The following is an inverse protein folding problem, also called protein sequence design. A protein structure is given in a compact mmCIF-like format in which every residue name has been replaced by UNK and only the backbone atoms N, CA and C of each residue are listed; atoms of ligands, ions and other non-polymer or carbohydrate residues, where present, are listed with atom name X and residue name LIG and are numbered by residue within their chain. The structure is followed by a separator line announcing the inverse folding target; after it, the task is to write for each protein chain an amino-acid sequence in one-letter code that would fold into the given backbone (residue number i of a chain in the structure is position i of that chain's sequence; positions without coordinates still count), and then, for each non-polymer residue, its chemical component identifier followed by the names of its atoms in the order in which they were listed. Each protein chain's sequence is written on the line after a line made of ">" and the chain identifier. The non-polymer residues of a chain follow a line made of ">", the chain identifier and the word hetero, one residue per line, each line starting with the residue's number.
data_IF_369764152461
#
_entry.id   IF_369764152461
#
_cell.length_a   1.000
_cell.length_b   1.000
_cell.length_c   1.000
_cell.angle_alpha   90.00
_cell.angle_beta   90.00
_cell.angle_gamma   90.00
#
_symmetry.space_group_name_H-M   'P 1'
#
loop_
_entity.id
_entity.type
_entity.pdbx_description
1 polymer ?
#
# COMPACT_ATOMS: atom_id res chain seq x y z
N UNK A 1 6.35 6.39 -28.65
CA UNK A 1 5.04 5.81 -28.21
C UNK A 1 4.89 5.50 -26.62
N UNK A 2 4.75 5.78 -25.86
CA UNK A 2 4.33 5.40 -24.51
C UNK A 2 3.27 4.49 -25.07
N UNK A 3 3.31 2.86 -25.49
CA UNK A 3 2.38 1.65 -25.64
C UNK A 3 1.68 1.43 -24.73
N UNK A 4 -0.05 2.12 -24.05
CA UNK A 4 -1.18 1.13 -23.22
C UNK A 4 -0.50 0.06 -23.36
N UNK A 5 -0.13 -0.92 -22.47
CA UNK A 5 0.15 -2.44 -22.70
C UNK A 5 -1.47 -2.87 -21.95
N UNK A 6 -1.80 -3.55 -23.29
CA UNK A 6 -3.55 -4.13 -22.99
C UNK A 6 -2.69 -5.45 -22.43
N UNK A 7 -2.67 -5.62 -21.11
CA UNK A 7 -2.84 -7.34 -20.80
C UNK A 7 -3.93 -8.47 -20.80
N UNK A 8 -4.58 -8.20 -21.93
CA UNK A 8 -5.72 -8.82 -22.52
C UNK A 8 -5.30 -10.03 -23.61
N UNK A 9 -3.96 -10.04 -23.76
CA UNK A 9 -3.54 -10.67 -24.88
C UNK A 9 -1.91 -11.04 -24.81
N UNK A 10 -1.61 -12.27 -25.22
CA UNK A 10 -0.07 -12.97 -25.27
C UNK A 10 -0.45 -13.33 -23.78
N UNK A 11 0.80 -14.32 -23.03
CA UNK A 11 1.02 -15.42 -22.18
C UNK A 11 1.09 -14.64 -20.84
N UNK A 12 0.33 -15.22 -19.91
CA UNK A 12 -0.01 -14.54 -18.38
C UNK A 12 1.42 -14.32 -18.02
N UNK A 13 2.46 -14.64 -17.62
CA UNK A 13 3.58 -15.10 -16.86
C UNK A 13 4.55 -14.24 -17.51
N UNK A 14 4.91 -13.76 -18.75
CA UNK A 14 5.78 -12.31 -18.97
C UNK A 14 4.85 -11.16 -18.60
N UNK A 15 4.09 -11.12 -18.82
CA UNK A 15 2.56 -9.87 -18.63
C UNK A 15 2.86 -9.45 -17.07
N UNK A 16 2.60 -10.14 -16.01
CA UNK A 16 2.57 -10.07 -14.97
C UNK A 16 4.18 -9.71 -13.98
N UNK A 17 5.06 -10.73 -14.88
CA UNK A 17 6.44 -10.04 -14.54
C UNK A 17 6.79 -8.62 -14.81
N UNK A 18 6.87 -8.73 -15.77
CA UNK A 18 7.10 -7.16 -16.77
C UNK A 18 6.42 -6.38 -15.95
N UNK A 19 5.34 -6.46 -15.51
CA UNK A 19 4.65 -5.41 -14.93
C UNK A 19 4.91 -5.30 -13.25
N UNK A 20 5.10 -6.30 -12.66
CA UNK A 20 5.66 -6.41 -11.25
C UNK A 20 6.50 -5.90 -11.00
N UNK A 21 7.61 -6.06 -11.92
CA UNK A 21 9.15 -5.15 -11.44
C UNK A 21 9.53 -4.05 -11.50
N UNK A 22 8.63 -2.95 -12.15
CA UNK A 22 8.87 -1.73 -11.94
C UNK A 22 8.26 -1.38 -10.68
N UNK A 23 7.08 -1.92 -10.19
CA UNK A 23 6.25 -2.01 -8.77
C UNK A 23 7.17 -2.10 -7.55
N UNK A 24 7.62 -3.64 -7.97
CA UNK A 24 8.87 -3.80 -7.02
C UNK A 24 9.30 -2.57 -6.35
N UNK A 25 10.70 -2.51 -7.95
CA UNK A 25 11.84 -1.33 -6.85
C UNK A 25 11.25 0.18 -6.68
N UNK A 26 9.64 0.27 -7.17
CA UNK A 26 9.28 1.11 -6.36
C UNK A 26 8.90 1.24 -5.31
N UNK A 27 8.70 -0.05 -4.95
CA UNK A 27 7.92 -0.37 -2.88
C UNK A 27 9.57 -0.39 -2.75
N UNK A 28 10.36 -1.25 -2.86
CA UNK A 28 11.92 -0.93 -2.28
C UNK A 28 12.68 0.74 -2.43
N UNK A 29 12.06 1.13 -3.64
CA UNK A 29 13.14 2.64 -3.39
C UNK A 29 12.17 3.17 -2.31
N UNK A 30 10.53 3.28 -2.03
CA UNK A 30 9.45 3.90 -1.02
C UNK A 30 9.78 3.64 0.65
N UNK A 31 10.50 2.19 0.34
CA UNK A 31 10.90 1.31 1.91
C UNK A 31 12.47 2.14 2.32
N UNK A 32 13.29 2.25 1.13
CA UNK A 32 14.60 2.29 1.48
C UNK A 32 14.25 4.10 1.18
N UNK A 33 13.80 5.02 1.24
CA UNK A 33 13.19 6.65 0.70
C UNK A 33 13.05 6.83 2.57
N UNK A 34 12.01 6.32 2.92
CA UNK A 34 11.45 6.31 4.43
C UNK A 34 12.76 5.95 5.79
N UNK A 35 13.78 4.81 5.30
CA UNK A 35 15.10 4.84 6.37
C UNK A 35 15.76 6.03 5.81
N UNK A 36 16.09 6.32 4.90
CA UNK A 36 16.55 8.25 4.50
C UNK A 36 16.16 9.10 5.11
N UNK A 37 14.96 9.22 4.98
CA UNK A 37 14.55 10.67 5.82
C UNK A 37 14.32 10.51 7.19
N UNK A 38 13.92 9.56 7.90
CA UNK A 38 13.96 9.08 9.03
C UNK A 38 15.43 9.58 9.59
N UNK A 39 16.83 8.45 9.13
CA UNK A 39 18.31 9.01 9.27
C UNK A 39 18.53 10.51 9.07
N UNK A 40 18.10 11.44 8.13
CA UNK A 40 18.50 13.12 8.24
C UNK A 40 17.58 13.76 9.37
N UNK A 41 16.31 13.65 9.45
CA UNK A 41 15.54 13.76 10.68
C UNK A 41 16.77 13.38 12.11
N UNK A 42 16.94 12.01 12.21
CA UNK A 42 17.44 11.96 13.21
C UNK A 42 19.11 12.35 13.40
N UNK A 43 19.63 12.38 12.27
CA UNK A 43 21.10 13.15 12.79
C UNK A 43 20.93 14.39 12.50
N UNK A 44 20.32 15.14 12.02
CA UNK A 44 20.58 16.74 11.76
C UNK A 44 19.80 17.25 13.42
N UNK A 45 18.97 16.66 13.27
CA UNK A 45 17.47 17.66 14.56
C UNK A 45 17.84 16.83 15.53
N UNK A 46 18.14 15.46 15.87
CA UNK A 46 18.47 14.79 16.79
C UNK A 46 17.18 13.81 17.49
N UNK A 47 17.19 13.25 18.64
CA UNK A 47 16.70 12.48 18.84
C UNK A 47 14.94 12.51 19.40
N UNK A 48 15.29 13.79 19.67
CA UNK A 48 13.28 14.44 19.86
C UNK A 48 12.36 14.78 18.48
N UNK A 49 13.18 15.11 17.77
CA UNK A 49 13.02 15.54 16.47
C UNK A 49 12.10 13.80 15.83
N UNK A 50 13.30 12.84 15.83
CA UNK A 50 13.00 11.48 15.45
C UNK A 50 11.77 10.83 15.97
N UNK A 51 11.96 11.13 17.59
CA UNK A 51 10.93 10.78 18.17
C UNK A 51 9.50 11.29 17.79
N UNK A 52 9.13 12.53 17.18
CA UNK A 52 8.22 13.42 16.84
C UNK A 52 7.61 12.65 15.75
N UNK A 53 8.32 12.71 15.00
CA UNK A 53 7.94 12.26 13.35
C UNK A 53 7.60 10.32 13.82
N UNK A 54 8.35 10.02 14.34
CA UNK A 54 7.95 8.43 15.02
C UNK A 54 6.70 8.05 15.64
N UNK A 55 6.36 9.08 16.33
CA UNK A 55 4.79 9.33 17.44
C UNK A 55 3.86 9.57 16.11
N UNK A 56 4.25 10.02 14.85
CA UNK A 56 3.43 10.54 14.13
C UNK A 56 2.94 9.62 13.11
N UNK A 57 3.71 8.50 12.65
CA UNK A 57 3.82 7.62 11.89
C UNK A 57 2.46 6.94 12.43
N UNK A 58 1.72 6.31 13.00
CA UNK A 58 0.77 5.59 13.20
C UNK A 58 -0.37 5.83 12.33
N UNK A 59 -0.62 7.20 13.05
CA UNK A 59 -1.77 7.95 12.56
C UNK A 59 -1.32 8.53 11.03
N UNK A 60 -0.40 8.95 10.25
CA UNK A 60 0.09 9.01 8.78
C UNK A 60 -0.21 7.83 8.18
N UNK A 61 0.42 6.83 8.82
CA UNK A 61 -0.45 5.31 7.92
C UNK A 61 -1.74 4.68 8.18
N UNK A 62 -2.48 5.52 8.76
CA UNK A 62 -3.90 4.92 8.99
C UNK A 62 -4.69 5.94 8.12
N UNK A 63 -4.44 7.50 8.03
CA UNK A 63 -5.34 8.45 7.34
C UNK A 63 -4.69 8.52 5.74
N UNK A 64 -2.78 8.45 5.71
CA UNK A 64 -2.81 8.24 4.34
C UNK A 64 -2.93 6.40 3.69
N UNK A 65 -3.40 5.59 4.18
CA UNK A 65 -3.56 4.19 3.71
C UNK A 65 -4.69 4.29 3.54
N UNK A 66 -5.11 4.97 3.89
CA UNK A 66 -7.17 5.11 3.41
C UNK A 66 -7.24 5.70 2.40
N UNK A 67 -6.18 7.03 2.22
CA UNK A 67 -6.23 8.30 0.84
C UNK A 67 -5.39 7.09 0.04
N UNK A 68 -4.14 6.34 0.37
CA UNK A 68 -3.89 5.09 -0.86
C UNK A 68 -4.98 4.00 -1.53
N UNK A 69 -5.81 3.38 -0.52
CA UNK A 69 -6.42 2.34 -0.56
C UNK A 69 -7.72 3.15 -1.74
N UNK A 70 -8.46 3.90 -1.20
CA UNK A 70 -9.60 5.24 -2.37
C UNK A 70 -9.07 5.53 -3.66
N UNK A 71 -7.24 5.63 -3.80
CA UNK A 71 -7.06 6.30 -4.92
C UNK A 71 -6.49 4.76 -5.81
N UNK A 72 -6.73 3.62 -4.92
CA UNK A 72 -6.33 2.16 -5.60
C UNK A 72 -7.72 1.82 -6.43
N UNK A 73 -8.71 2.09 -5.20
CA UNK A 73 -9.50 1.66 -5.76
C UNK A 73 -10.69 2.39 -6.80
N UNK A 74 -10.24 3.95 -7.36
CA UNK A 74 -10.16 4.32 -8.51
C UNK A 74 -9.74 4.09 -9.85
N UNK A 75 -9.08 3.66 -9.61
CA UNK A 75 -8.43 2.76 -10.73
C UNK A 75 -8.66 1.70 -11.26
N UNK A 76 -9.81 0.96 -10.49
CA UNK A 76 -10.57 -0.37 -10.98
C UNK A 76 -11.24 0.15 -11.91
N UNK A 77 -12.36 0.80 -11.82
CA UNK A 77 -13.30 0.90 -13.05
C UNK A 77 -12.54 1.29 -14.77
N UNK A 78 -11.67 2.14 -13.99
CA UNK A 78 -11.02 2.60 -15.19
C UNK A 78 -9.89 1.80 -16.19
N UNK A 79 -9.49 0.67 -14.92
CA UNK A 79 -8.57 -0.68 -15.65
C UNK A 79 -9.73 -1.94 -16.31
N UNK A 80 -10.92 -1.91 -15.95
CA UNK A 80 -12.24 -2.98 -16.47
C UNK A 80 -12.62 -2.13 -17.48
N UNK A 81 -12.50 -0.40 -17.69
CA UNK A 81 -13.25 0.11 -19.00
C UNK A 81 -12.19 0.13 -19.97
N UNK A 82 -11.00 0.12 -19.62
CA UNK A 82 -9.77 -0.19 -20.66
C UNK A 82 -9.61 -1.14 -21.30
N UNK A 83 -10.20 -2.57 -20.38
CA UNK A 83 -9.90 -4.21 -21.34
C UNK A 83 -10.98 -3.78 -21.61
N UNK A 84 -12.21 -3.91 -21.36
CA UNK A 84 -13.49 -3.98 -22.80
C UNK A 84 -12.98 -2.92 -23.09
N UNK A 85 -12.31 -1.88 -23.70
CA UNK A 85 -11.98 -1.16 -24.92
C UNK A 85 -13.29 0.08 -24.69
N UNK A 86 -13.49 0.73 -23.61
CA UNK A 86 -15.25 1.25 -23.72
C UNK A 86 -14.42 2.67 -23.40
N UNK A 87 -13.60 3.35 -24.29
CA UNK A 87 -12.51 4.36 -23.71
C UNK A 87 -13.80 5.37 -23.38
N UNK A 88 -14.84 5.64 -23.61
CA UNK A 88 -15.48 6.97 -23.50
C UNK A 88 -16.06 6.80 -21.96
N UNK A 89 -16.52 5.72 -21.90
CA UNK A 89 -17.03 5.45 -19.93
C UNK A 89 -15.71 5.72 -19.29
N UNK A 90 -14.38 5.10 -19.63
CA UNK A 90 -13.06 5.11 -18.97
C UNK A 90 -12.53 6.50 -18.99
N UNK A 91 -12.48 7.47 -20.04
CA UNK A 91 -12.61 8.60 -19.58
C UNK A 91 -13.09 9.80 -19.07
N UNK A 92 -14.92 8.96 -18.42
CA UNK A 92 -15.35 10.21 -17.71
C UNK A 92 -15.53 9.25 -15.95
N UNK A 93 -15.14 7.61 -16.17
CA UNK A 93 -14.05 7.16 -14.98
C UNK A 93 -12.95 8.41 -14.51
N UNK A 94 -11.92 8.58 -15.32
CA UNK A 94 -10.96 9.28 -15.11
C UNK A 94 -11.21 10.57 -14.60
N UNK A 95 -12.32 11.59 -15.49
CA UNK A 95 -12.49 12.55 -14.85
C UNK A 95 -13.33 13.03 -13.77
N UNK A 96 -14.00 11.79 -13.52
CA UNK A 96 -14.74 11.90 -12.44
C UNK A 96 -13.68 11.45 -11.04
N UNK A 97 -12.71 10.51 -11.30
CA UNK A 97 -12.37 10.41 -10.12
C UNK A 97 -11.35 11.58 -9.64
N UNK A 98 -10.86 12.47 -10.52
CA UNK A 98 -10.38 13.74 -10.42
C UNK A 98 -10.67 14.76 -9.70
N UNK A 99 -12.21 14.51 -10.27
CA UNK A 99 -13.06 15.69 -9.42
C UNK A 99 -13.23 15.27 -8.08
N UNK A 100 -13.72 14.01 -7.54
CA UNK A 100 -13.78 13.24 -6.58
C UNK A 100 -12.57 13.70 -5.44
N UNK A 101 -11.45 13.62 -6.00
CA UNK A 101 -10.11 13.55 -5.15
C UNK A 101 -9.93 14.75 -4.80
N UNK A 102 -10.38 15.95 -5.32
CA UNK A 102 -10.42 17.54 -4.80
C UNK A 102 -11.29 17.54 -3.64
N UNK A 103 -12.37 17.07 -3.79
CA UNK A 103 -13.36 16.81 -2.84
C UNK A 103 -12.89 16.19 -1.42
N UNK A 104 -12.47 14.92 -1.58
CA UNK A 104 -12.47 14.60 -0.77
C UNK A 104 -10.75 14.71 -0.19
N UNK A 105 -10.08 14.96 -0.54
CA UNK A 105 -8.33 15.60 -0.32
C UNK A 105 -8.64 16.62 0.73
N UNK A 106 -9.42 17.47 -0.15
CA UNK A 106 -9.59 19.02 0.69
C UNK A 106 -10.72 18.42 2.17
N UNK A 107 -12.13 17.81 2.03
CA UNK A 107 -12.32 17.18 3.23
C UNK A 107 -11.26 16.84 4.42
N UNK A 108 -10.79 15.73 4.02
CA UNK A 108 -9.69 15.03 4.94
C UNK A 108 -8.80 15.82 5.33
N UNK A 109 -8.30 16.68 4.58
CA UNK A 109 -6.59 17.58 4.79
C UNK A 109 -7.84 18.92 6.43
N UNK A 110 -8.67 18.89 5.40
CA UNK A 110 -9.56 20.38 6.89
C UNK A 110 -9.58 19.50 7.93
N UNK A 111 -10.75 17.95 7.61
CA UNK A 111 -10.70 17.76 8.99
C UNK A 111 -9.74 17.11 10.31
N UNK A 112 -8.89 16.45 9.39
CA UNK A 112 -7.37 16.10 10.59
C UNK A 112 -6.64 17.41 10.63
N UNK A 113 -6.92 18.31 10.10
CA UNK A 113 -5.71 19.65 10.50
C UNK A 113 -6.66 20.09 11.66
N UNK A 114 -8.11 20.12 11.39
CA UNK A 114 -8.77 21.15 12.58
C UNK A 114 -8.07 20.00 14.23
N UNK A 115 -8.47 18.72 13.78
CA UNK A 115 -8.12 17.48 15.01
C UNK A 115 -6.85 17.27 15.05
N UNK A 116 -5.96 18.01 14.58
CA UNK A 116 -4.73 17.33 14.73
C UNK A 116 -4.09 17.92 16.26
N UNK A 117 -4.55 18.40 16.87
CA UNK A 117 -4.23 18.70 18.58
C UNK A 117 -4.49 17.48 18.99
N UNK A 118 -6.12 17.20 18.93
CA UNK A 118 -6.73 16.19 19.77
C UNK A 118 -6.30 14.97 19.36
N UNK A 119 -6.03 14.74 18.29
CA UNK A 119 -5.57 13.25 17.56
C UNK A 119 -4.39 12.89 18.81
N UNK A 120 -3.21 14.08 18.54
CA UNK A 120 -1.89 14.15 19.38
C UNK A 120 -2.82 13.42 20.99
N UNK A 121 -3.17 14.15 21.47
CA UNK A 121 -3.76 14.12 22.70
C UNK A 121 -4.20 12.79 22.89
N UNK A 122 -5.17 12.24 22.32
CA UNK A 122 -5.40 11.29 22.22
C UNK A 122 -4.66 9.59 22.56
N UNK A 123 -3.29 10.16 21.66
CA UNK A 123 -2.16 9.33 21.34
C UNK A 123 -1.20 9.04 22.61
N UNK A 124 -1.61 10.38 23.58
CA UNK A 124 -0.80 10.65 24.65
C UNK A 124 0.34 11.02 24.50
N UNK A 125 0.64 11.55 23.59
CA UNK A 125 1.70 12.46 22.76
C UNK A 125 2.96 12.86 24.19
N UNK A 126 4.01 12.49 24.80
CA UNK A 126 4.81 13.00 25.39
C UNK A 126 4.63 14.78 24.93
N UNK A 127 4.78 15.89 26.43
CA UNK A 127 4.77 16.76 26.15
C UNK A 127 6.30 17.89 25.46
N UNK A 128 7.38 17.26 25.56
CA UNK A 128 8.41 17.36 25.06
C UNK A 128 8.81 17.30 23.59
N UNK A 129 7.64 16.22 22.48
CA UNK A 129 8.24 16.04 21.52
C UNK A 129 6.32 16.62 20.98
N UNK A 130 5.64 16.98 21.60
CA UNK A 130 4.07 17.49 20.92
C UNK A 130 4.10 18.30 19.99
N UNK A 131 4.91 19.49 20.29
CA UNK A 131 5.23 20.67 19.35
C UNK A 131 5.58 20.63 18.18
N UNK A 132 6.92 19.45 17.71
CA UNK A 132 7.50 18.91 16.82
C UNK A 132 6.54 17.97 16.32
N UNK A 133 5.97 17.13 16.51
CA UNK A 133 4.84 16.33 15.92
C UNK A 133 3.56 16.99 15.41
N UNK A 134 2.94 17.85 16.17
CA UNK A 134 2.30 18.66 15.51
C UNK A 134 2.35 19.44 14.40
N UNK A 135 3.45 20.14 14.72
CA UNK A 135 4.02 20.73 13.17
C UNK A 135 4.08 19.91 12.22
N UNK A 136 4.95 18.80 12.09
CA UNK A 136 5.12 17.78 11.20
C UNK A 136 4.10 17.35 10.82
N UNK A 137 2.70 17.21 11.28
CA UNK A 137 1.36 16.16 11.03
C UNK A 137 0.76 17.09 10.52
N UNK A 138 0.44 18.61 10.96
CA UNK A 138 -0.49 19.34 10.55
C UNK A 138 0.23 19.73 8.51
N UNK A 139 1.65 20.17 8.74
CA UNK A 139 1.88 20.43 7.54
C UNK A 139 1.40 18.83 6.86
N UNK A 140 1.77 17.50 7.13
CA UNK A 140 1.28 16.57 6.46
C UNK A 140 -0.03 16.59 6.30
N UNK A 141 -1.17 16.72 6.78
CA UNK A 141 -2.25 16.69 6.25
C UNK A 141 -2.91 18.16 5.48
N UNK A 142 -2.35 19.15 6.26
CA UNK A 142 -2.44 20.26 4.70
C UNK A 142 -2.42 19.63 3.41
N UNK A 143 -0.93 18.67 3.12
CA UNK A 143 -0.73 18.07 2.55
C UNK A 143 -1.12 17.34 1.77
N UNK A 144 -2.26 16.34 2.52
CA UNK A 144 -3.00 15.56 1.77
C UNK A 144 -3.46 15.35 0.39
N UNK A 145 -4.33 16.69 0.03
CA UNK A 145 -4.14 16.84 -1.65
C UNK A 145 -3.28 16.54 -2.79
N UNK A 146 -1.80 16.91 -2.65
CA UNK A 146 -1.17 16.88 -3.33
C UNK A 146 -0.67 15.16 -3.07
N UNK A 147 -0.27 14.15 -1.97
CA UNK A 147 -0.32 13.06 -1.78
C UNK A 147 -1.81 12.13 -2.33
N UNK A 148 -2.64 12.47 -2.42
CA UNK A 148 -3.77 12.13 -3.07
C UNK A 148 -4.27 11.96 -4.22
N UNK A 149 -3.50 12.89 -5.26
CA UNK A 149 -3.66 13.07 -6.48
C UNK A 149 -2.04 12.42 -7.20
N UNK A 150 -0.97 12.78 -6.39
CA UNK A 150 -0.01 11.56 -6.44
C UNK A 150 -0.02 10.45 -6.94
N UNK A 151 -1.20 9.95 -5.50
CA UNK A 151 -1.24 8.42 -6.01
C UNK A 151 -2.58 7.99 -6.75
N UNK A 152 -3.50 8.71 -6.62
CA UNK A 152 -4.19 8.79 -7.54
C UNK A 152 -3.96 8.65 -9.07
N UNK A 153 -2.91 9.33 -9.78
CA UNK A 153 -2.67 9.82 -10.99
C UNK A 153 -1.29 8.23 -11.17
N UNK A 154 -0.69 8.27 -10.17
CA UNK A 154 -0.37 6.59 -10.28
C UNK A 154 -0.79 5.33 -10.76
N UNK A 155 -2.18 5.26 -9.92
CA UNK A 155 -3.28 4.13 -9.94
C UNK A 155 -3.72 4.67 -11.25
N UNK A 156 -4.54 5.51 -11.73
CA UNK A 156 -5.04 5.58 -13.02
C UNK A 156 -3.78 5.15 -14.69
N UNK A 157 -2.55 5.38 -14.32
CA UNK A 157 -1.47 5.04 -15.37
C UNK A 157 -1.57 3.77 -14.96
N UNK A 158 -1.27 3.14 -13.84
CA UNK A 158 -1.28 1.78 -13.60
C UNK A 158 -2.47 1.19 -14.16
N UNK A 159 -4.16 1.24 -14.31
CA UNK A 159 -4.35 0.44 -14.86
C UNK A 159 -4.76 0.41 -16.34
N UNK A 160 -4.13 1.66 -17.01
CA UNK A 160 -4.13 1.54 -18.26
C UNK A 160 -2.42 0.94 -18.96
N UNK A 161 -2.36 0.09 -18.20
CA UNK A 161 -0.94 -0.85 -18.09
C UNK A 161 0.69 -0.48 -17.97
N UNK A 162 0.87 0.63 -17.91
CA UNK A 162 1.80 1.13 -17.07
C UNK A 162 2.37 1.19 -16.20
N UNK A 163 3.22 0.17 -15.46
CA UNK A 163 4.07 0.60 -14.22
C UNK A 163 5.40 0.92 -14.18
N UNK A 164 5.67 1.52 -15.37
CA UNK A 164 6.96 2.03 -15.31
C UNK A 164 7.36 3.54 -15.13
N UNK A 165 6.08 3.97 -15.95
CA UNK A 165 5.97 5.85 -15.81
C UNK A 165 5.98 6.09 -13.87
N UNK A 166 5.28 5.56 -13.38
CA UNK A 166 5.18 5.63 -11.84
C UNK A 166 6.35 5.73 -11.52
N UNK A 167 6.96 4.63 -11.48
CA UNK A 167 8.09 4.24 -11.21
C UNK A 167 9.33 5.12 -11.35
N UNK A 168 8.96 5.55 -12.11
CA UNK A 168 10.26 6.99 -12.62
C UNK A 168 10.11 8.48 -12.04
N UNK A 169 8.34 8.40 -11.93
CA UNK A 169 8.16 9.77 -11.28
C UNK A 169 8.30 9.68 -9.36
N UNK A 170 8.33 8.54 -9.61
CA UNK A 170 8.74 7.97 -7.80
C UNK A 170 9.97 8.27 -7.47
N UNK A 171 11.21 7.97 -8.26
CA UNK A 171 12.25 8.12 -8.14
C UNK A 171 12.86 9.90 -8.25
N UNK A 172 12.11 10.62 -9.35
CA UNK A 172 12.01 11.79 -9.48
C UNK A 172 11.89 12.35 -7.95
N UNK A 173 10.36 12.08 -7.38
CA UNK A 173 10.20 12.60 -6.08
C UNK A 173 11.08 12.33 -4.90
N UNK A 174 11.52 11.35 -4.83
CA UNK A 174 12.39 10.98 -3.81
C UNK A 174 13.60 11.66 -3.94
N UNK A 175 14.59 11.95 -5.01
CA UNK A 175 15.26 12.46 -5.34
C UNK A 175 15.45 14.10 -4.47
N UNK A 176 14.66 15.08 -5.34
CA UNK A 176 13.89 16.10 -5.19
C UNK A 176 13.24 16.21 -3.57
N UNK A 177 13.15 15.17 -2.71
CA UNK A 177 12.45 15.44 -1.00
C UNK A 177 13.74 15.26 -0.66
N UNK A 178 14.40 14.17 -0.81
CA UNK A 178 16.29 13.96 -0.15
C UNK A 178 16.89 15.61 -0.52
N UNK A 179 16.89 16.31 -1.75
CA UNK A 179 17.41 17.87 -1.75
C UNK A 179 17.14 18.64 -0.96
N UNK A 180 15.97 18.62 -0.95
CA UNK A 180 14.66 19.28 0.04
C UNK A 180 14.94 19.61 1.79
N UNK A 181 14.45 18.00 1.96
CA UNK A 181 14.74 17.79 3.12
C UNK A 181 16.25 18.64 3.78
N UNK A 182 17.24 18.34 2.98
CA UNK A 182 18.52 19.11 3.42
C UNK A 182 18.41 20.41 3.34
N UNK A 183 18.26 20.94 2.28
CA UNK A 183 17.88 22.34 2.26
C UNK A 183 16.93 22.79 3.14
N UNK A 184 15.35 22.48 3.76
CA UNK A 184 14.79 23.08 4.78
C UNK A 184 15.38 22.90 5.98
N UNK A 185 16.05 21.60 6.65
CA UNK A 185 16.63 21.29 7.66
C UNK A 185 17.93 22.05 8.24
N UNK A 186 18.64 22.25 7.37
CA UNK A 186 19.97 22.65 7.07
C UNK A 186 20.22 24.40 7.01
N UNK A 187 19.46 24.07 5.69
CA UNK A 187 19.70 26.21 5.25
C UNK A 187 18.55 26.72 6.24
N UNK A 188 17.19 26.40 5.63
CA UNK A 188 16.05 27.08 6.50
C UNK A 188 15.89 26.87 7.99
N UNK A 189 16.33 25.76 8.43
CA UNK A 189 16.35 25.86 10.04
C UNK A 189 14.63 25.45 10.55
N UNK A 190 14.13 24.81 9.72
CA UNK A 190 12.70 24.47 10.04
C UNK A 190 12.08 23.26 10.63
N UNK A 191 13.23 22.38 11.02
CA UNK A 191 12.84 21.32 11.69
C UNK A 191 12.45 20.53 11.57
N UNK A 192 11.78 19.48 12.29
CA UNK A 192 10.11 18.71 11.87
C UNK A 192 9.31 18.64 10.80
N UNK A 193 8.81 20.32 11.00
CA UNK A 193 7.90 21.34 9.75
C UNK A 193 8.90 20.66 8.21
N UNK A 194 9.85 21.37 8.49
CA UNK A 194 10.66 21.09 6.83
C UNK A 194 10.59 20.07 6.64
N UNK A 195 11.31 18.83 7.10
CA UNK A 195 10.85 17.54 6.69
C UNK A 195 9.69 16.89 5.58
N UNK A 196 8.50 17.47 6.80
CA UNK A 196 7.12 17.21 5.92
C UNK A 196 6.84 18.26 4.75
N UNK A 197 7.46 19.29 4.58
CA UNK A 197 7.29 20.14 3.63
C UNK A 197 8.03 19.78 2.60
N UNK A 198 9.41 19.16 2.68
CA UNK A 198 10.13 18.82 1.64
C UNK A 198 9.35 17.18 0.88
N UNK A 199 9.02 16.80 1.70
CA UNK A 199 7.59 15.41 1.48
C UNK A 199 6.32 15.87 0.33
N UNK A 200 5.63 16.61 1.18
CA UNK A 200 4.50 17.44 0.46
C UNK A 200 4.78 17.89 -0.45
N UNK A 201 6.11 18.92 -0.58
CA UNK A 201 6.19 19.62 -1.84
C UNK A 201 6.61 18.97 -3.11
N UNK A 202 7.61 17.72 -3.09
CA UNK A 202 8.34 16.95 -3.89
C UNK A 202 7.34 15.74 -4.53
N UNK A 203 5.95 15.31 -3.39
CA UNK A 203 4.77 15.08 -4.29
C UNK A 203 4.18 15.44 -4.86
N UNK A 204 3.48 16.69 -5.06
CA UNK A 204 2.91 17.83 -5.78
C UNK A 204 3.37 17.96 -6.88
N UNK A 205 4.84 18.24 -7.10
CA UNK A 205 5.83 18.57 -8.04
C UNK A 205 5.20 17.15 -9.29
N UNK A 206 5.80 16.32 -8.32
CA UNK A 206 5.40 15.00 -9.05
C UNK A 206 4.22 14.72 -9.63
N UNK A 207 3.24 15.01 -8.82
CA UNK A 207 2.05 14.90 -9.15
C UNK A 207 1.27 15.49 -10.50
N UNK A 208 1.68 16.55 -10.44
CA UNK A 208 2.03 17.86 -11.19
C UNK A 208 2.30 17.19 -12.87
N UNK A 209 3.70 16.64 -12.83
CA UNK A 209 4.24 16.18 -13.73
C UNK A 209 3.61 14.74 -14.47
N UNK A 210 3.38 14.42 -13.76
CA UNK A 210 2.86 13.23 -13.92
C UNK A 210 1.26 13.39 -15.21
N UNK A 211 0.65 14.48 -14.33
CA UNK A 211 -0.95 15.13 -14.42
C UNK A 211 -0.30 15.60 -16.41
N UNK A 212 1.03 16.22 -16.31
CA UNK A 212 0.71 16.82 -17.45
C UNK A 212 1.40 16.14 -18.96
N UNK A 213 2.63 14.78 -18.04
CA UNK A 213 2.83 13.71 -18.84
C UNK A 213 1.93 12.88 -19.42
N UNK A 214 0.84 12.38 -18.26
CA UNK A 214 -0.65 11.72 -18.70
C UNK A 214 -1.04 12.12 -19.84
N UNK A 215 -1.82 13.13 -20.01
CA UNK A 215 -2.19 14.01 -20.50
C UNK A 215 -1.82 14.50 -22.55
N UNK A 216 -0.19 14.44 -22.27
CA UNK A 216 0.40 14.55 -23.32
C UNK A 216 1.03 13.32 -24.20
N UNK A 217 0.88 12.04 -23.47
CA UNK A 217 1.36 10.55 -24.04
C UNK A 217 0.49 9.64 -24.28
N UNK A 218 -0.49 9.90 -23.29
CA UNK A 218 -2.04 9.07 -23.69
C UNK A 218 -2.97 9.73 -24.05
N UNK A 219 -3.31 9.54 -25.39
CA UNK A 219 -4.03 10.24 -26.58
C UNK A 219 -5.42 9.24 -26.28
N UNK A 220 -5.47 8.41 -25.73
CA UNK A 220 -7.06 7.94 -24.74
C UNK A 220 -7.11 8.08 -24.16
N UNK A 221 -6.75 9.00 -23.26
CA UNK A 221 -7.28 10.04 -22.06
C UNK A 221 -7.85 11.52 -22.78
N UNK A 222 -7.49 11.65 -23.84
CA UNK A 222 -8.36 13.14 -24.48
C UNK A 222 -9.52 12.90 -24.79
N UNK A 223 -10.32 13.68 -24.07
CA UNK A 223 -12.13 13.47 -24.23
C UNK A 223 -12.33 14.77 -24.64
N UNK A 224 -14.35 14.04 -24.84
CA UNK A 224 -14.62 15.70 -25.09
C UNK A 224 -15.47 16.28 -23.94
N UNK A 225 -15.83 17.35 -24.26
CA UNK A 225 -16.40 17.93 -23.26
C UNK A 225 -17.56 17.08 -22.77
N UNK A 226 -18.61 16.34 -23.22
CA UNK A 226 -19.66 15.73 -22.19
C UNK A 226 -18.68 14.27 -21.34
N UNK A 227 -17.78 13.83 -21.38
CA UNK A 227 -17.17 12.49 -21.07
C UNK A 227 -16.03 13.71 -19.40
N UNK A 228 -16.25 15.01 -19.77
CA UNK A 228 -15.72 15.92 -18.31
C UNK A 228 -16.78 15.85 -17.63
N UNK A 229 -17.91 16.09 -18.07
CA UNK A 229 -18.45 16.55 -17.02
C UNK A 229 -18.78 15.85 -15.75
N UNK A 230 -19.65 16.18 -14.64
CA UNK A 230 -19.32 15.75 -13.60
C UNK A 230 -20.18 14.06 -13.80
N UNK A 231 -20.79 12.91 -13.44
CA UNK A 231 -21.77 12.11 -13.40
C UNK A 231 -21.55 11.18 -11.98
N UNK A 232 -23.26 11.34 -11.10
CA UNK A 232 -23.05 10.83 -9.85
C UNK A 232 -23.62 9.51 -9.80
N UNK A 233 -23.53 8.77 -11.02
CA UNK A 233 -23.56 7.31 -10.92
C UNK A 233 -22.42 6.62 -11.04
N UNK A 234 -20.91 7.36 -11.80
CA UNK A 234 -19.53 7.10 -11.81
C UNK A 234 -19.08 7.35 -10.74
N UNK A 235 -19.88 8.46 -10.21
CA UNK A 235 -19.23 8.70 -8.78
C UNK A 235 -19.64 8.23 -7.33
N UNK A 236 -20.73 7.65 -7.34
CA UNK A 236 -21.34 6.47 -6.13
C UNK A 236 -20.34 5.19 -6.97
N UNK A 237 -20.59 4.79 -7.88
CA UNK A 237 -19.67 3.64 -8.38
C UNK A 237 -18.19 4.34 -7.32
N UNK A 238 -17.26 4.97 -8.34
CA UNK A 238 -16.12 5.42 -7.36
C UNK A 238 -16.01 5.38 -5.74
N UNK A 239 -16.61 5.98 -5.31
CA UNK A 239 -16.85 6.29 -3.65
C UNK A 239 -17.28 4.96 -3.67
N UNK A 240 -18.25 4.03 -3.47
CA UNK A 240 -18.38 2.84 -3.21
C UNK A 240 -17.24 1.64 -3.10
N UNK A 241 -16.21 1.71 -4.52
CA UNK A 241 -15.03 0.75 -4.42
C UNK A 241 -13.83 1.34 -3.69
N UNK A 242 -13.71 2.97 -3.94
CA UNK A 242 -12.22 3.42 -3.06
C UNK A 242 -12.88 3.65 -1.72
N UNK A 243 -13.78 3.62 -1.05
CA UNK A 243 -14.36 4.09 0.34
C UNK A 243 -13.84 2.71 1.05
N UNK A 244 -14.14 1.65 0.51
CA UNK A 244 -14.29 0.16 0.55
C UNK A 244 -12.67 -0.37 0.59
N UNK A 245 -11.85 -0.13 -0.47
CA UNK A 245 -10.49 -0.32 -0.15
C UNK A 245 -9.43 0.56 0.57
N UNK A 246 -9.89 1.48 1.10
CA UNK A 246 -9.77 2.57 2.11
C UNK A 246 -9.63 2.23 3.45
N UNK A 247 -10.86 1.16 3.62
CA UNK A 247 -11.69 1.12 4.66
C UNK A 247 -10.71 -0.36 4.92
N UNK A 248 -10.42 -0.86 4.42
CA UNK A 248 -9.88 -2.17 4.45
C UNK A 248 -8.75 -1.58 4.88
N UNK A 249 -7.77 -0.87 4.51
CA UNK A 249 -6.01 -0.63 5.07
C UNK A 249 -6.01 0.12 6.22
N UNK A 250 -7.41 0.95 5.98
CA UNK A 250 -7.70 1.30 8.12
C UNK A 250 -7.89 0.12 8.85
N UNK A 251 -8.78 -0.73 8.57
CA UNK A 251 -8.96 -2.01 9.31
C UNK A 251 -7.34 -2.59 10.01
N UNK A 252 -6.95 -3.02 8.72
CA UNK A 252 -5.49 -4.11 8.87
C UNK A 252 -4.55 -2.99 9.54
N UNK A 253 -5.06 -2.11 9.39
CA UNK A 253 -3.61 -1.15 10.48
C UNK A 253 -4.06 -1.24 11.97
N UNK A 254 -5.54 -1.38 12.45
CA UNK A 254 -6.08 -1.58 13.47
C UNK A 254 -5.34 -2.78 13.87
N UNK A 255 -5.89 -3.88 13.47
CA UNK A 255 -5.11 -4.99 13.74
C UNK A 255 -3.41 -4.82 14.55
N UNK A 256 -2.86 -4.28 13.25
CA UNK A 256 -1.34 -4.12 13.62
C UNK A 256 -1.15 -3.41 14.86
N UNK A 257 -1.78 -1.97 14.91
CA UNK A 257 -1.86 -1.30 16.48
C UNK A 257 -1.81 -2.33 17.33
N UNK A 258 -2.80 -3.03 17.42
CA UNK A 258 -2.92 -4.10 18.70
C UNK A 258 -1.78 -5.05 18.85
N UNK A 259 -1.39 -5.74 18.26
CA UNK A 259 -0.16 -6.10 18.26
C UNK A 259 0.68 -5.62 18.38
N UNK A 260 1.20 -4.47 17.77
CA UNK A 260 1.98 -3.82 18.68
C UNK A 260 2.13 -3.41 20.30
N UNK A 261 0.92 -3.23 20.31
CA UNK A 261 0.72 -2.62 21.66
C UNK A 261 0.42 -3.81 22.65
N UNK A 262 0.27 -5.21 22.35
CA UNK A 262 0.26 -5.92 23.30
C UNK A 262 2.02 -6.46 23.06
N UNK A 263 2.69 -6.42 21.72
CA UNK A 263 4.12 -6.88 21.90
C UNK A 263 4.94 -5.46 23.19
N UNK A 264 3.93 -4.28 23.24
CA UNK A 264 5.34 -2.90 24.06
C UNK A 264 5.10 -3.51 25.47
N UNK A 265 4.20 -4.26 25.85
CA UNK A 265 3.75 -4.84 27.23
C UNK A 265 4.69 -5.82 27.71
N UNK A 266 5.66 -6.67 26.87
CA UNK A 266 6.29 -7.79 27.02
C UNK A 266 7.65 -7.30 27.39
N UNK A 267 8.11 -5.87 27.39
CA UNK A 267 8.87 -4.95 27.96
C UNK A 267 10.37 -4.62 26.14
N UNK A 268 11.39 -4.04 27.05
CA UNK A 268 12.15 -2.79 26.11
C UNK A 268 12.41 -4.21 24.76
N UNK A 269 13.45 -5.44 24.89
CA UNK A 269 14.26 -6.07 23.94
C UNK A 269 12.81 -6.81 23.45
N UNK A 270 11.45 -7.10 23.93
CA UNK A 270 10.58 -7.51 22.60
C UNK A 270 9.93 -6.52 21.27
N UNK A 271 9.96 -5.28 22.30
CA UNK A 271 9.85 -4.29 21.50
C UNK A 271 10.83 -3.70 20.49
N UNK A 272 12.09 -3.86 20.87
CA UNK A 272 13.54 -3.40 19.89
C UNK A 272 13.62 -4.63 18.71
N UNK A 273 13.52 -5.91 19.30
CA UNK A 273 13.63 -7.42 18.41
C UNK A 273 12.19 -6.82 17.64
N UNK A 274 11.38 -7.03 17.93
CA UNK A 274 9.91 -6.64 16.99
C UNK A 274 10.40 -5.30 15.83
N UNK A 275 10.83 -4.39 16.45
CA UNK A 275 10.81 -3.06 15.29
C UNK A 275 11.93 -3.26 14.74
N UNK A 276 13.35 -4.25 14.77
CA UNK A 276 14.20 -4.28 13.93
C UNK A 276 13.60 -5.28 13.02
N UNK A 277 13.08 -6.82 13.89
CA UNK A 277 12.37 -7.67 12.50
C UNK A 277 11.12 -6.96 11.71
N UNK A 278 10.66 -6.00 11.92
CA UNK A 278 9.35 -5.58 10.90
C UNK A 278 10.31 -4.53 9.94
N UNK A 279 11.36 -4.02 10.07
CA UNK A 279 12.14 -3.18 9.30
C UNK A 279 12.71 -4.16 8.00
N UNK A 280 13.38 -5.11 8.88
CA UNK A 280 13.52 -5.98 7.78
C UNK A 280 12.59 -7.11 6.93
N UNK A 281 11.45 -7.49 7.70
CA UNK A 281 10.49 -8.09 7.09
C UNK A 281 9.62 -7.22 5.81
N UNK A 282 9.31 -5.79 6.11
CA UNK A 282 8.94 -4.72 5.02
C UNK A 282 9.76 -5.34 3.67
N UNK A 283 10.98 -5.00 3.63
CA UNK A 283 11.81 -5.19 2.53
C UNK A 283 11.34 -6.79 1.58
N UNK A 284 11.45 -8.04 2.71
CA UNK A 284 10.66 -9.18 1.74
C UNK A 284 9.14 -8.86 1.50
N UNK A 285 8.78 -8.50 2.17
CA UNK A 285 6.85 -8.10 1.85
C UNK A 285 7.49 -7.70 0.06
N UNK A 286 7.39 -6.89 -0.12
CA UNK A 286 7.59 -5.82 -1.36
C UNK A 286 7.12 -6.64 -2.77
N UNK A 287 7.68 -7.81 -3.04
CA UNK A 287 7.63 -8.59 -3.86
C UNK A 287 6.28 -8.85 -4.09
N UNK A 288 5.73 -9.61 -2.70
CA UNK A 288 4.44 -10.35 -2.85
C UNK A 288 3.11 -8.57 -2.93
N UNK A 289 3.35 -8.15 -2.56
CA UNK A 289 2.16 -7.11 -2.52
C UNK A 289 2.27 -6.46 -3.92
N UNK A 290 3.89 -6.22 -4.65
CA UNK A 290 3.72 -5.71 -6.28
C UNK A 290 3.16 -6.77 -7.01
N UNK A 291 3.49 -8.07 -6.29
CA UNK A 291 2.69 -8.85 -7.21
C UNK A 291 1.42 -9.00 -7.09
N UNK A 292 0.83 -8.68 -5.99
CA UNK A 292 -0.81 -8.74 -5.48
C UNK A 292 -1.31 -7.14 -6.82
N UNK A 293 -0.67 -6.22 -6.25
CA UNK A 293 -0.91 -4.81 -7.29
C UNK A 293 -0.72 -5.37 -8.87
N UNK A 294 -0.66 -5.54 -9.44
CA UNK A 294 0.00 -6.39 -10.76
C UNK A 294 -1.11 -7.24 -11.07
N UNK A 295 -1.84 -8.11 -10.18
CA UNK A 295 -2.81 -8.85 -10.36
C UNK A 295 -4.08 -8.20 -10.40
N UNK A 296 -4.37 -6.54 -9.59
CA UNK A 296 -5.57 -5.95 -9.78
C UNK A 296 -5.33 -5.80 -11.03
N UNK A 297 -4.55 -5.19 -11.73
CA UNK A 297 -4.42 -4.74 -12.85
C UNK A 297 -4.75 -5.54 -13.76
N UNK A 298 -3.89 -6.57 -14.05
CA UNK A 298 -4.39 -7.63 -15.07
C UNK A 298 -5.88 -8.41 -15.08
N UNK A 299 -6.22 -8.87 -13.61
CA UNK A 299 -7.94 -8.91 -13.47
C UNK A 299 -8.85 -8.21 -13.60
N UNK A 300 -8.91 -7.20 -13.45
CA UNK A 300 -9.55 -6.10 -13.87
C UNK A 300 -9.53 -5.85 -15.29
N UNK A 301 -8.27 -5.67 -16.59
CA UNK A 301 -8.34 -5.36 -17.65
C UNK A 301 -9.01 -6.61 -18.29
N UNK A 302 -8.84 -8.10 -17.77
CA UNK A 302 -9.23 -9.36 -18.32
C UNK A 302 -10.67 -9.15 -17.65
N UNK A 303 -11.11 -8.86 -16.97
CA UNK A 303 -12.72 -8.60 -16.75
C UNK A 303 -13.30 -8.34 -17.60
N UNK A 304 -12.98 -6.69 -17.80
CA UNK A 304 -13.48 -6.10 -18.63
C UNK A 304 -13.44 -6.16 -19.64
N UNK A 305 -12.90 -6.95 -20.25
CA UNK A 305 -12.70 -7.61 -21.76
C UNK A 305 -13.65 -9.06 -21.91
N UNK A 306 -14.00 -9.54 -20.51
CA UNK A 306 -14.86 -10.68 -20.80
C UNK A 306 -14.32 -12.13 -20.79
N UNK A 307 -12.54 -12.01 -20.14
CA UNK A 307 -12.24 -13.47 -20.43
C UNK A 307 -11.36 -13.83 -19.19
N UNK A 308 -12.44 -14.42 -18.41
CA UNK A 308 -11.87 -15.24 -17.40
C UNK A 308 -11.33 -16.17 -16.82
N UNK A 309 -11.00 -17.05 -18.32
CA UNK A 309 -10.50 -18.03 -18.02
C UNK A 309 -8.71 -17.14 -18.52
N UNK A 310 -7.88 -16.26 -18.22
CA UNK A 310 -7.12 -15.63 -18.37
C UNK A 310 -7.17 -15.25 -16.84
N UNK A 311 -7.56 -14.34 -15.93
CA UNK A 311 -8.01 -14.35 -14.79
C UNK A 311 -7.14 -15.44 -14.17
N UNK A 312 -8.15 -16.59 -14.65
CA UNK A 312 -7.50 -18.06 -13.87
C UNK A 312 -5.87 -18.18 -14.64
N UNK A 313 -5.44 -18.10 -15.54
CA UNK A 313 -3.98 -18.10 -16.05
C UNK A 313 -3.11 -17.02 -15.17
N UNK A 314 -3.58 -16.11 -15.49
CA UNK A 314 -2.87 -15.27 -14.42
C UNK A 314 -2.62 -15.48 -12.90
N UNK A 315 -3.50 -16.03 -12.16
CA UNK A 315 -3.81 -16.58 -10.98
C UNK A 315 -2.11 -18.00 -10.76
N UNK A 316 -2.24 -18.67 -12.08
CA UNK A 316 -1.42 -20.06 -11.92
C UNK A 316 0.11 -19.29 -12.14
N UNK A 317 0.14 -18.15 -12.84
CA UNK A 317 1.53 -17.45 -13.03
C UNK A 317 1.87 -16.82 -11.78
N UNK A 318 0.64 -16.08 -11.24
CA UNK A 318 1.23 -15.76 -10.06
C UNK A 318 1.75 -16.21 -8.94
N UNK A 319 0.96 -17.53 -8.86
CA UNK A 319 1.49 -18.68 -7.55
C UNK A 319 2.64 -19.21 -8.02
N UNK A 320 3.11 -19.54 -9.18
CA UNK A 320 4.42 -20.08 -9.82
C UNK A 320 5.30 -19.12 -9.23
N UNK A 321 5.19 -17.83 -9.65
CA UNK A 321 6.14 -16.78 -8.99
C UNK A 321 6.16 -17.05 -7.81
N UNK A 322 5.05 -16.68 -6.68
CA UNK A 322 4.99 -16.71 -5.18
C UNK A 322 5.70 -17.63 -5.19
N UNK A 323 5.79 -18.73 -5.67
CA UNK A 323 6.48 -20.44 -4.42
C UNK A 323 8.02 -20.22 -4.90
N UNK A 324 8.14 -19.61 -6.27
CA UNK A 324 9.45 -19.44 -6.27
C UNK A 324 10.38 -18.77 -5.15
N UNK A 325 9.55 -17.42 -5.45
CA UNK A 325 10.16 -16.24 -4.54
C UNK A 325 10.17 -16.75 -2.98
N UNK A 326 8.72 -17.13 -2.63
CA UNK A 326 8.60 -17.30 -1.37
C UNK A 326 9.74 -18.92 -0.70
N UNK A 327 10.10 -19.83 -1.74
CA UNK A 327 11.30 -20.48 -1.09
C UNK A 327 12.50 -20.23 -1.27
N UNK A 328 12.65 -19.21 -2.27
CA UNK A 328 14.11 -18.46 -2.48
C UNK A 328 14.40 -17.59 -0.94
N UNK A 329 13.08 -16.93 -0.17
CA UNK A 329 13.53 -16.29 0.55
C UNK A 329 13.41 -17.24 1.43
N UNK A 330 12.58 -17.76 2.09
CA UNK A 330 12.82 -18.93 3.34
C UNK A 330 14.12 -19.07 3.18
N UNK A 331 14.95 -19.83 2.25
CA UNK A 331 16.19 -20.12 2.14
C UNK A 331 17.38 -19.34 2.65
N UNK A 332 16.54 -17.62 2.02
CA UNK A 332 17.65 -16.42 2.73
C UNK A 332 17.57 -16.25 3.94
N UNK A 333 16.37 -16.24 4.27
CA UNK A 333 16.13 -15.82 5.93
C UNK A 333 16.46 -17.26 6.91
N UNK A 334 16.21 -18.01 6.55
CA UNK A 334 16.71 -19.07 7.20
C UNK A 334 18.07 -19.25 7.42
N UNK A 335 18.93 -18.88 6.52
CA UNK A 335 20.52 -18.66 6.76
C UNK A 335 21.10 -17.78 7.38
N UNK A 336 20.56 -16.79 6.72
CA UNK A 336 21.00 -15.21 6.97
C UNK A 336 20.39 -14.94 8.01
N UNK A 337 18.96 -14.85 8.94
CA UNK A 337 17.71 -14.20 9.39
C UNK A 337 19.49 -13.53 10.75
N UNK A 338 20.26 -13.68 11.04
CA UNK A 338 20.66 -13.03 12.34
C UNK A 338 22.05 -11.80 11.70
N UNK A 339 22.24 -12.10 10.34
CA UNK A 339 23.22 -11.47 9.55
C UNK A 339 22.56 -10.05 9.22
N UNK A 340 21.21 -10.11 8.63
CA UNK A 340 20.41 -9.18 8.57
C UNK A 340 19.91 -8.05 9.86
N UNK A 341 19.52 -8.93 11.15
CA UNK A 341 19.36 -8.63 12.47
C UNK A 341 20.58 -7.46 12.70
N UNK A 342 22.08 -7.79 12.58
CA UNK A 342 22.99 -7.03 13.19
C UNK A 342 23.26 -5.63 12.16
N UNK A 343 22.44 -5.59 11.30
CA UNK A 343 22.40 -4.41 10.40
C UNK A 343 21.37 -3.24 11.31
N UNK A 344 21.10 -3.69 11.88
CA UNK A 344 19.71 -2.96 12.70
C UNK A 344 19.88 -3.05 14.25
N UNK A 345 20.42 -4.03 15.09
CA UNK A 345 20.92 -4.55 16.48
C UNK A 345 22.28 -4.85 16.71
N UNK A 346 22.86 -4.14 17.49
CA UNK A 346 23.85 -4.37 18.01
C UNK A 346 24.19 -5.74 18.57
N UNK A 347 25.69 -6.28 18.30
CA UNK A 347 26.29 -7.67 18.41
C UNK A 347 26.08 -7.53 20.14
N UNK A 348 26.25 -6.80 20.68
CA UNK A 348 26.49 -7.15 22.09
C UNK A 348 24.58 -7.47 22.55
N UNK A 349 23.61 -6.94 21.91
CA UNK A 349 21.91 -6.72 22.35
C UNK A 349 21.61 -8.64 21.97
N UNK A 350 23.10 -9.72 22.72
CA UNK A 350 21.76 -11.30 22.51
C UNK A 350 20.94 -11.61 22.30
N UNK A 351 20.17 -10.88 23.21
CA UNK A 351 18.68 -11.46 23.56
C UNK A 351 17.83 -10.97 22.19
N UNK A 352 17.95 -9.60 22.27
CA UNK A 352 17.28 -8.74 20.89
C UNK A 352 17.49 -9.79 19.54
N UNK A 353 18.78 -9.91 18.97
CA UNK A 353 19.01 -11.02 17.97
C UNK A 353 18.61 -12.28 18.20
N UNK A 354 18.48 -12.97 18.95
CA UNK A 354 17.77 -14.18 19.13
C UNK A 354 16.08 -14.07 19.00
N UNK A 355 15.33 -12.84 19.16
CA UNK A 355 14.20 -12.73 19.26
C UNK A 355 13.73 -11.58 17.59
N UNK A 356 14.82 -11.17 17.79
CA UNK A 356 14.83 -11.24 15.69
C UNK A 356 14.62 -12.25 14.81
N UNK A 357 16.06 -12.91 14.93
CA UNK A 357 15.57 -14.34 14.60
C UNK A 357 14.57 -15.31 14.13
N UNK A 358 14.14 -15.29 15.44
CA UNK A 358 13.27 -16.35 15.64
C UNK A 358 11.60 -15.68 15.22
N UNK A 359 11.49 -14.09 15.16
CA UNK A 359 10.45 -13.33 14.70
C UNK A 359 10.19 -13.62 13.08
N UNK A 360 11.82 -13.57 12.12
CA UNK A 360 12.23 -13.90 10.92
C UNK A 360 11.80 -15.04 10.71
N UNK A 361 12.05 -16.27 11.17
CA UNK A 361 11.65 -17.46 10.31
C UNK A 361 10.65 -18.29 10.80
N UNK A 362 10.03 -17.50 11.57
CA UNK A 362 8.51 -17.88 11.86
C UNK A 362 7.80 -17.31 10.84
N UNK A 363 8.13 -16.04 10.43
CA UNK A 363 7.59 -15.05 9.39
C UNK A 363 7.56 -15.70 8.06
N UNK A 364 9.03 -15.75 7.67
CA UNK A 364 9.07 -16.17 6.50
C UNK A 364 8.62 -17.54 6.22
N UNK A 365 8.26 -18.43 7.31
CA UNK A 365 7.72 -20.14 6.87
C UNK A 365 6.03 -19.81 6.82
N UNK A 366 6.19 -18.86 6.87
CA UNK A 366 3.96 -18.33 6.63
C UNK A 366 4.04 -17.29 4.78
N UNK A 367 4.87 -16.62 4.44
CA UNK A 367 5.22 -16.06 3.29
C UNK A 367 4.63 -16.90 2.26
N UNK A 368 4.26 -17.88 1.81
CA UNK A 368 3.47 -18.58 0.68
C UNK A 368 1.63 -17.87 1.33
N UNK A 369 1.20 -18.05 2.83
CA UNK A 369 0.10 -17.69 2.48
C UNK A 369 -0.33 -16.41 2.59
N UNK A 370 1.02 -15.55 3.17
CA UNK A 370 0.45 -13.95 2.47
C UNK A 370 0.87 -13.90 1.10
N UNK A 371 1.55 -14.70 -0.03
CA UNK A 371 1.77 -14.47 -1.33
C UNK A 371 0.28 -14.08 -1.90
N UNK A 372 -0.31 -16.21 -1.41
CA UNK A 372 -1.79 -16.78 -1.85
C UNK A 372 -3.12 -15.05 -1.00
N UNK A 373 -2.61 -14.50 -0.41
CA UNK A 373 -3.39 -13.46 0.19
C UNK A 373 -3.31 -12.41 -0.69
N UNK A 374 -1.98 -11.84 -0.99
CA UNK A 374 -2.12 -11.02 -1.96
C UNK A 374 -2.76 -11.46 -3.33
N UNK A 375 -2.26 -12.77 -3.91
CA UNK A 375 -3.05 -12.94 -5.17
C UNK A 375 -4.55 -12.49 -5.56
N UNK A 376 -4.98 -13.59 -4.15
CA UNK A 376 -6.31 -13.09 -4.11
C UNK A 376 -7.18 -12.17 -3.81
N UNK A 377 -6.60 -11.49 -2.91
CA UNK A 377 -7.37 -10.45 -2.60
C UNK A 377 -7.40 -9.37 -3.87
N UNK A 378 -5.76 -9.34 -3.78
CA UNK A 378 -5.59 -7.91 -5.47
C UNK A 378 -6.76 -8.89 -6.45
N UNK A 379 -7.02 -9.89 -7.05
CA UNK A 379 -7.85 -10.00 -7.94
C UNK A 379 -9.05 -9.96 -7.90
N UNK A 380 -9.74 -9.94 -6.57
CA UNK A 380 -11.03 -10.20 -6.12
C UNK A 380 -11.32 -8.33 -6.40
N UNK A 381 -10.38 -7.41 -5.97
CA UNK A 381 -10.59 -6.12 -5.83
C UNK A 381 -10.68 -5.78 -7.48
N UNK A 382 -9.47 -6.14 -8.44
CA UNK A 382 -9.44 -5.85 -9.54
C UNK A 382 -10.71 -6.48 -10.50
N UNK A 383 -11.69 -7.26 -9.92
CA UNK A 383 -12.77 -7.68 -10.61
C UNK A 383 -13.90 -7.21 -9.98
N UNK A 384 -13.57 -5.86 -9.30
CA UNK A 384 -14.89 -5.20 -8.56
C UNK A 384 -15.53 -5.61 -7.45
N UNK A 385 -15.01 -7.04 -7.47
CA UNK A 385 -15.86 -7.33 -5.86
C UNK A 385 -15.41 -6.36 -4.36
N UNK A 386 -15.07 -5.50 -4.58
CA UNK A 386 -14.14 -4.51 -3.31
C UNK A 386 -14.53 -5.08 -1.53
N UNK A 387 -16.04 -5.51 -1.71
CA UNK A 387 -16.60 -5.76 -0.26
C UNK A 387 -15.99 -7.36 0.15
N UNK A 388 -15.64 -8.05 -0.46
CA UNK A 388 -15.09 -9.31 -0.13
C UNK A 388 -13.51 -9.35 0.42
N UNK A 389 -12.83 -8.79 -0.60
CA UNK A 389 -11.50 -7.90 -0.07
C UNK A 389 -11.20 -7.16 1.34
N UNK A 390 -12.37 -6.52 1.69
CA UNK A 390 -12.40 -5.50 2.69
C UNK A 390 -12.56 -6.48 4.18
N UNK A 391 -13.85 -7.27 3.93
CA UNK A 391 -13.66 -8.31 4.99
C UNK A 391 -13.12 -9.19 5.33
N UNK A 392 -12.12 -9.80 4.07
CA UNK A 392 -10.64 -10.30 4.65
C UNK A 392 -9.51 -9.47 5.36
N UNK A 393 -9.66 -7.96 5.21
CA UNK A 393 -9.31 -7.37 5.99
C UNK A 393 -9.17 -7.36 7.79
N UNK A 394 -10.73 -7.35 7.74
CA UNK A 394 -11.70 -7.32 8.85
C UNK A 394 -10.93 -9.11 9.65
N UNK A 395 -11.12 -10.08 9.12
CA UNK A 395 -10.28 -11.45 9.21
C UNK A 395 -9.10 -11.56 9.95
N UNK A 396 -8.31 -10.58 8.90
CA UNK A 396 -6.91 -10.30 10.04
C UNK A 396 -6.79 -9.59 11.13
N UNK A 397 -7.64 -8.31 11.34
CA UNK A 397 -7.72 -7.57 12.46
C UNK A 397 -8.23 -8.65 13.36
N UNK A 398 -9.24 -9.26 12.90
CA UNK A 398 -9.85 -9.95 14.26
C UNK A 398 -8.99 -11.38 14.84
N UNK A 399 -8.26 -11.68 13.90
CA UNK A 399 -6.74 -13.13 14.25
C UNK A 399 -6.39 -12.20 14.96
N UNK A 400 -5.29 -10.81 14.95
CA UNK A 400 -4.44 -10.43 15.75
C UNK A 400 -4.86 -9.53 16.76
N UNK A 401 -6.14 -9.70 17.11
CA UNK A 401 -6.94 -8.68 17.82
C UNK A 401 -7.03 -10.67 18.93
N UNK A 402 -7.29 -10.98 18.64
CA UNK A 402 -7.33 -12.52 18.98
C UNK A 402 -6.57 -13.23 19.98
N UNK A 403 -4.85 -12.86 18.68
CA UNK A 403 -3.95 -13.46 19.59
C UNK A 403 -3.18 -12.11 20.60
N UNK A 404 -3.36 -11.03 20.41
CA UNK A 404 -3.08 -9.94 20.92
C UNK A 404 -3.76 -10.41 22.71
N UNK A 405 -4.56 -10.76 22.61
CA UNK A 405 -5.64 -10.77 24.21
C UNK A 405 -5.34 -11.96 24.59
N UNK A 406 -5.23 -13.28 24.11
CA UNK A 406 -5.56 -14.46 24.39
C UNK A 406 -4.02 -14.95 24.68
N UNK A 407 -3.22 -15.40 23.32
CA UNK A 407 -1.98 -16.06 23.08
C UNK A 407 -0.95 -14.90 23.69
N UNK A 408 -0.92 -13.80 24.02
CA UNK A 408 0.47 -12.95 23.96
C UNK A 408 0.77 -13.10 25.27
N UNK A 409 -0.11 -12.91 26.36
CA UNK A 409 -0.51 -13.12 27.72
C UNK A 409 0.14 -14.34 28.43
N UNK A 410 -0.19 -15.60 27.37
CA UNK A 410 0.20 -16.89 27.54
C UNK A 410 1.15 -18.11 27.04
N UNK A 411 1.73 -16.52 25.98
CA UNK A 411 3.17 -17.59 25.09
C UNK A 411 3.85 -16.53 25.19
N UNK A 412 3.88 -15.37 25.17
CA UNK A 412 4.71 -14.04 25.41
C UNK A 412 4.94 -13.88 23.92
N UNK A 413 6.20 -13.75 23.66
CA UNK A 413 7.08 -12.90 22.45
C UNK A 413 7.07 -14.48 20.99
N UNK A 414 6.74 -15.27 21.49
CA UNK A 414 6.33 -16.46 20.49
C UNK A 414 4.97 -16.07 19.99
N UNK A 415 4.21 -15.54 20.56
CA UNK A 415 2.50 -15.54 20.24
C UNK A 415 2.25 -13.96 19.33
N UNK A 416 3.39 -13.17 19.85
CA UNK A 416 3.36 -11.87 19.10
C UNK A 416 4.45 -12.34 17.14
N UNK A 417 5.37 -13.41 17.46
CA UNK A 417 5.86 -14.11 16.05
C UNK A 417 5.09 -14.16 15.11
N UNK A 418 3.36 -15.25 15.79
CA UNK A 418 2.36 -16.00 14.81
C UNK A 418 1.05 -15.10 15.06
N UNK A 419 1.41 -13.68 15.54
CA UNK A 419 0.18 -12.26 15.23
C UNK A 419 -0.24 -12.40 13.37
N UNK A 420 0.99 -12.30 12.92
CA UNK A 420 0.82 -11.76 11.25
C UNK A 420 0.08 -13.02 10.35
N UNK A 421 1.22 -14.71 10.82
CA UNK A 421 0.78 -15.69 10.31
C UNK A 421 -0.62 -15.83 10.12
N UNK A 422 -1.20 -15.83 11.61
CA UNK A 422 -2.10 -16.40 11.59
C UNK A 422 -3.25 -15.42 11.49
N UNK A 423 -3.20 -13.79 10.92
CA UNK A 423 -3.80 -13.08 10.20
C UNK A 423 -4.02 -13.28 8.91
N UNK A 424 -2.46 -13.94 8.20
CA UNK A 424 -2.60 -14.19 6.69
C UNK A 424 -3.54 -15.32 6.71
N UNK A 425 -3.57 -16.50 7.52
CA UNK A 425 -4.09 -18.04 7.19
C UNK A 425 -5.51 -17.39 7.57
N UNK A 426 -6.52 -16.47 8.78
CA UNK A 426 -7.52 -16.30 8.90
C UNK A 426 -7.80 -15.61 7.66
N UNK A 427 -6.97 -14.89 6.79
CA UNK A 427 -7.80 -13.97 5.44
C UNK A 427 -8.00 -15.04 4.28
N UNK A 428 -7.02 -16.14 4.18
CA UNK A 428 -6.77 -16.84 3.19
C UNK A 428 -8.08 -18.26 3.05
N UNK A 429 -8.27 -18.44 4.35
CA UNK A 429 -9.43 -19.05 5.15
C UNK A 429 -11.07 -18.70 4.16
N UNK A 430 -11.06 -17.64 4.15
CA UNK A 430 -11.93 -16.94 3.95
C UNK A 430 -11.92 -15.99 2.03
N UNK A 431 -10.60 -16.05 1.84
CA UNK A 431 -10.38 -15.58 0.26
C UNK A 431 -10.69 -16.67 -0.81
N UNK A 432 -10.18 -18.24 0.29
CA UNK A 432 -10.02 -18.98 -1.04
C UNK A 432 -11.73 -19.05 -1.74
N UNK A 433 -12.80 -19.44 -0.85
CA UNK A 433 -13.92 -19.79 -1.06
C UNK A 433 -14.52 -18.52 -1.46
N UNK A 434 -14.28 -17.44 -1.09
CA UNK A 434 -14.74 -15.82 -2.01
C UNK A 434 -14.27 -15.87 -3.53
N UNK A 435 -13.24 -16.72 -3.29
CA UNK A 435 -12.72 -16.07 -4.95
C UNK A 435 -13.27 -17.39 -5.78
N UNK A 436 -13.36 -18.66 -5.31
CA UNK A 436 -14.12 -20.14 -5.96
C UNK A 436 -15.49 -19.01 -6.02
N UNK A 437 -16.27 -18.56 -5.17
CA UNK A 437 -17.31 -18.13 -5.30
C UNK A 437 -17.13 -17.06 -6.66
N UNK A 438 -16.79 -16.01 -6.68
CA UNK A 438 -16.41 -14.84 -7.48
C UNK A 438 -16.36 -15.44 -9.06
N UNK A 439 -15.19 -16.51 -9.12
CA UNK A 439 -14.70 -17.02 -10.25
C UNK A 439 -15.69 -17.75 -10.89
N UNK A 440 -16.71 -18.61 -10.01
CA UNK A 440 -18.03 -19.16 -10.89
C UNK A 440 -19.26 -17.76 -11.31
N UNK A 441 -19.33 -17.30 -10.91
CA UNK A 441 -20.17 -16.14 -11.46
C UNK A 441 -19.73 -15.40 -12.47
N UNK A 442 -18.29 -15.28 -12.76
CA UNK A 442 -17.89 -14.55 -13.65
C UNK A 442 -17.64 -15.67 -15.24
N UNK A 443 -17.53 -16.52 -14.93
CA UNK A 443 -17.89 -18.05 -15.99
C UNK A 443 -19.70 -18.18 -16.36
N UNK A 444 -19.96 -18.21 -15.30
CA UNK A 444 -21.95 -18.10 -15.76
C UNK A 444 -22.34 -16.83 -16.50
N UNK A 445 -21.55 -15.77 -15.82
CA UNK A 445 -22.06 -14.59 -16.80
C UNK A 445 -21.63 -14.54 -18.11
N UNK A 446 -20.60 -14.74 -18.63
CA UNK A 446 -19.57 -14.83 -19.88
C UNK A 446 -20.59 -15.96 -20.63
N UNK A 447 -20.98 -17.01 -20.37
CA UNK A 447 -22.22 -18.20 -20.68
C UNK A 447 -23.27 -17.54 -21.07
N UNK A 448 -24.10 -16.46 -20.34
CA UNK A 448 -25.11 -16.20 -20.54
C UNK A 448 -25.47 -14.81 -22.04
N UNK A 449 -23.70 -14.50 -21.75
CA UNK A 449 -23.70 -13.16 -23.28
C UNK A 449 -23.51 -13.74 -24.31
N UNK A 450 -23.23 -14.92 -24.27
CA UNK A 450 -22.62 -15.65 -25.55
C UNK A 450 -23.68 -16.34 -26.01
N UNK A 451 -24.79 -17.08 -25.31
CA UNK A 451 -26.09 -17.33 -25.74
C UNK A 451 -27.27 -16.69 -25.85
N UNK A 452 -27.05 -14.96 -25.32
CA UNK A 452 -28.03 -14.19 -25.67
C UNK A 452 -28.11 -13.10 -27.38
#
# INVERSE_FOLDING_TARGET
>A
MATSKEMTAGPALPLIFNFTLPLLFGNLLQQTYSLVDAAIVGKFLGINALASVGASTSVVFLILGFCNGCCGGFGIPVAQKFGARDYSTMRSYVSVSLQLAVVMSVVIAIFTSIYCADILKMMRTPENIFEGAYAYLLVTFIGIPCTFFYNLLSSIIRALGDSKTPFYFLVLATVLNIILDLFCILVLGWGEMGAAIATVFSQGVSAFLRYVYMYRKFDILRGTPKERKYQSKLAKTLLSIGVRMGLQFSITAIGSIMLQSANNALGTACVAAFTSAMRIKMFFLCPLESLGMAMATFSGQNYGAGKPERIWSGIKASTLMMVIYTAVTFLILMLGAKSFALIFVDPSEIEVLEKTELFLHISVSFFPMLGLLCILRYTIQGVGYTNLAMFSGVSEMIARILVSIYAVPAFGFIAVCYGDPMAWIAADLFLIPAFIYVYRRLKRQVLTSAVA
#
